data_IF_534681637363
#
_entry.id   IF_534681637363
#
_cell.length_a   1.000
_cell.length_b   1.000
_cell.length_c   1.000
_cell.angle_alpha   90.00
_cell.angle_beta   90.00
_cell.angle_gamma   90.00
#
_symmetry.space_group_name_H-M   'P 1'
#
loop_
_entity.id
_entity.type
_entity.pdbx_description
1 polymer ?
#
# COMPACT_ATOMS: atom_id res chain seq x y z
N UNK A 1 20.56 3.87 -18.26
CA UNK A 1 20.65 2.38 -17.67
C UNK A 1 18.99 2.17 -17.49
N UNK A 2 18.17 2.18 -16.67
CA UNK A 2 16.58 1.92 -16.37
C UNK A 2 15.88 1.65 -17.35
N UNK A 3 16.36 1.81 -18.95
CA UNK A 3 15.86 1.41 -20.08
C UNK A 3 15.72 0.13 -20.27
N UNK A 4 17.16 -0.29 -20.12
CA UNK A 4 17.76 -1.46 -20.53
C UNK A 4 17.02 -2.75 -20.08
N UNK A 5 16.66 -3.72 -21.35
CA UNK A 5 15.30 -4.77 -21.14
C UNK A 5 16.16 -5.57 -20.37
N UNK A 6 17.53 -6.13 -19.76
CA UNK A 6 17.82 -6.67 -18.93
C UNK A 6 17.93 -6.07 -17.08
N UNK A 7 17.35 -4.99 -17.16
CA UNK A 7 16.65 -4.53 -16.17
C UNK A 7 15.88 -4.75 -15.38
N UNK A 8 14.61 -4.70 -16.48
CA UNK A 8 13.17 -5.01 -16.63
C UNK A 8 13.09 -6.67 -16.11
N UNK A 9 14.31 -6.93 -16.95
CA UNK A 9 14.41 -9.01 -16.74
C UNK A 9 14.97 -8.87 -15.30
N UNK A 10 15.80 -8.78 -14.31
CA UNK A 10 16.19 -8.76 -13.19
C UNK A 10 14.81 -8.15 -12.05
N UNK A 11 14.15 -7.24 -12.65
CA UNK A 11 12.99 -6.93 -11.78
C UNK A 11 12.03 -8.04 -11.42
N UNK A 12 11.43 -8.07 -13.11
CA UNK A 12 10.77 -9.59 -13.21
C UNK A 12 11.17 -10.60 -12.00
N UNK A 13 12.19 -11.08 -12.49
CA UNK A 13 12.71 -11.99 -12.05
C UNK A 13 12.38 -11.80 -10.04
N UNK A 14 12.93 -10.83 -9.68
CA UNK A 14 13.26 -10.64 -8.34
C UNK A 14 11.92 -10.35 -7.66
N UNK A 15 10.81 -9.74 -8.19
CA UNK A 15 9.28 -9.55 -8.00
C UNK A 15 9.02 -11.09 -7.85
N UNK A 16 9.11 -12.21 -9.12
CA UNK A 16 8.77 -13.78 -9.00
C UNK A 16 9.39 -14.27 -7.99
N UNK A 17 10.45 -14.32 -7.23
CA UNK A 17 11.33 -14.71 -6.34
C UNK A 17 10.15 -13.90 -5.02
N UNK A 18 10.53 -12.95 -5.01
CA UNK A 18 9.37 -12.33 -3.87
C UNK A 18 7.60 -13.03 -3.53
N UNK A 19 7.37 -12.93 -4.63
CA UNK A 19 5.94 -13.32 -4.88
C UNK A 19 5.67 -14.96 -4.50
N UNK A 20 6.76 -15.78 -5.48
CA UNK A 20 7.11 -17.56 -4.60
C UNK A 20 6.96 -17.62 -3.54
N UNK A 21 7.82 -16.87 -2.79
CA UNK A 21 8.19 -16.66 -1.06
C UNK A 21 6.69 -16.39 -0.43
N UNK A 22 6.30 -15.48 -0.74
CA UNK A 22 4.86 -15.04 -0.24
C UNK A 22 4.11 -16.26 -0.48
N UNK A 23 3.51 -17.06 -1.51
CA UNK A 23 2.79 -17.97 -1.82
C UNK A 23 3.23 -19.52 -0.67
N UNK A 24 4.45 -19.40 -0.54
CA UNK A 24 4.56 -20.64 0.22
C UNK A 24 4.56 -20.80 1.59
N UNK A 25 4.69 -18.94 2.27
CA UNK A 25 4.11 -18.65 3.26
C UNK A 25 2.62 -18.57 3.39
N UNK A 26 2.22 -18.15 2.49
CA UNK A 26 0.53 -18.20 2.95
C UNK A 26 0.42 -19.66 2.87
N UNK A 27 0.66 -21.07 2.01
CA UNK A 27 0.16 -22.64 1.74
C UNK A 27 0.55 -23.01 3.21
N UNK A 28 1.54 -22.47 3.84
CA UNK A 28 2.37 -22.98 5.19
C UNK A 28 1.28 -22.46 6.45
N UNK A 29 0.74 -21.22 6.59
CA UNK A 29 0.05 -20.60 7.76
C UNK A 29 -1.21 -21.11 7.44
N UNK A 30 -1.85 -21.11 5.81
CA UNK A 30 -2.93 -21.53 5.70
C UNK A 30 -2.95 -23.52 5.87
N UNK A 31 -1.81 -24.29 5.93
CA UNK A 31 -2.09 -25.90 6.25
C UNK A 31 -2.13 -25.40 7.59
N UNK A 32 -1.54 -24.77 8.40
CA UNK A 32 -1.33 -24.38 9.98
C UNK A 32 -3.43 -24.27 10.57
N UNK A 33 -3.59 -22.86 9.95
CA UNK A 33 -4.73 -22.37 10.22
C UNK A 33 -5.14 -21.98 9.43
N UNK A 34 -6.31 -22.66 8.48
CA UNK A 34 -7.16 -22.08 7.26
C UNK A 34 -8.12 -20.59 7.51
N UNK A 35 -8.28 -20.16 8.37
CA UNK A 35 -8.84 -19.40 9.05
C UNK A 35 -7.71 -17.57 8.65
N UNK A 36 -6.63 -17.90 8.90
CA UNK A 36 -5.36 -16.99 8.90
C UNK A 36 -5.49 -16.13 7.69
N UNK A 37 -4.88 -14.42 7.97
CA UNK A 37 -4.97 -13.69 6.56
C UNK A 37 -3.69 -13.76 6.51
N UNK A 38 -3.24 -13.43 5.35
CA UNK A 38 -2.02 -13.26 5.08
C UNK A 38 -1.95 -11.74 4.79
N UNK A 39 -1.03 -10.36 5.22
CA UNK A 39 -0.88 -9.28 4.65
C UNK A 39 0.73 -8.66 4.21
N UNK A 40 0.44 -8.24 3.31
CA UNK A 40 2.02 -7.66 2.78
C UNK A 40 2.33 -5.78 3.02
N UNK A 41 2.64 -5.31 3.70
CA UNK A 41 2.92 -3.89 3.57
C UNK A 41 3.83 -3.70 1.79
N UNK A 42 3.60 -2.76 1.34
CA UNK A 42 4.41 -2.44 -0.25
C UNK A 42 4.30 -0.79 -0.05
N UNK A 43 5.75 -0.79 -0.56
CA UNK A 43 6.18 0.64 -1.12
C UNK A 43 4.94 1.63 -1.93
N UNK A 44 4.51 2.55 -1.85
CA UNK A 44 3.55 3.60 -3.24
C UNK A 44 3.99 3.48 -4.43
N UNK A 45 3.27 3.27 -5.13
CA UNK A 45 3.48 2.51 -6.86
C UNK A 45 4.31 3.36 -7.64
N UNK A 46 4.18 4.57 -6.87
CA UNK A 46 4.75 5.63 -8.07
C UNK A 46 5.78 6.36 -7.99
N UNK A 47 5.44 7.51 -6.75
CA UNK A 47 6.24 8.89 -6.43
C UNK A 47 7.00 8.64 -5.21
N UNK A 48 8.20 8.79 -5.51
CA UNK A 48 9.00 9.51 -4.30
C UNK A 48 9.16 10.88 -4.38
N UNK A 49 8.65 12.06 -3.61
CA UNK A 49 8.47 13.19 -3.55
C UNK A 49 8.65 13.89 -5.43
N UNK A 50 8.76 15.01 -5.37
CA UNK A 50 8.91 15.88 -6.79
C UNK A 50 9.27 15.13 -7.72
N UNK A 51 10.60 14.34 -7.66
CA UNK A 51 11.45 13.48 -8.81
C UNK A 51 10.84 12.05 -8.47
N UNK A 52 10.54 12.48 -9.94
CA UNK A 52 9.57 11.00 -10.53
C UNK A 52 10.45 9.95 -11.08
N UNK A 53 11.50 9.87 -11.29
CA UNK A 53 12.63 9.12 -12.60
C UNK A 53 12.90 8.31 -12.17
N UNK A 54 12.49 7.41 -10.79
CA UNK A 54 12.55 5.88 -10.27
C UNK A 54 11.35 5.75 -9.30
N UNK A 55 10.41 5.23 -9.61
CA UNK A 55 9.20 4.21 -8.71
C UNK A 55 9.86 3.21 -7.62
N UNK A 56 9.86 3.43 -6.64
CA UNK A 56 10.41 2.68 -5.42
C UNK A 56 10.00 1.29 -5.25
N UNK A 57 9.16 1.09 -5.88
CA UNK A 57 8.39 -0.16 -5.90
C UNK A 57 9.26 -1.04 -6.70
N UNK A 58 9.69 -0.39 -7.73
CA UNK A 58 10.76 -0.73 -8.83
C UNK A 58 11.92 -1.07 -8.03
N UNK A 59 12.55 -0.50 -6.97
CA UNK A 59 13.80 -0.79 -6.55
C UNK A 59 13.49 -1.79 -5.52
N UNK A 60 12.44 -1.65 -4.56
CA UNK A 60 12.09 -3.14 -3.70
C UNK A 60 11.82 -3.96 -4.50
N UNK A 61 11.72 -4.00 -5.88
CA UNK A 61 10.96 -5.17 -6.49
C UNK A 61 9.57 -5.93 -5.93
N UNK A 62 8.34 -4.88 -5.61
CA UNK A 62 7.39 -5.22 -5.26
C UNK A 62 6.22 -4.22 -5.76
N UNK A 63 5.50 -5.41 -6.38
CA UNK A 63 4.25 -4.83 -7.47
C UNK A 63 2.80 -5.49 -6.83
N UNK A 64 1.91 -4.42 -6.60
CA UNK A 64 0.62 -4.70 -6.50
C UNK A 64 -0.04 -5.60 -7.07
N UNK A 65 0.23 -5.70 -8.47
CA UNK A 65 0.05 -6.96 -9.37
C UNK A 65 0.42 -8.35 -8.98
N UNK A 66 1.53 -8.42 -8.82
CA UNK A 66 2.27 -9.65 -8.34
C UNK A 66 2.06 -10.05 -7.00
N UNK A 67 1.30 -9.76 -6.28
CA UNK A 67 1.03 -9.71 -4.76
C UNK A 67 -0.18 -9.92 -4.39
N UNK A 68 -1.25 -9.26 -5.21
CA UNK A 68 -2.27 -9.66 -4.84
C UNK A 68 -3.38 -10.79 -4.84
N UNK A 69 -2.69 -11.63 -6.08
CA UNK A 69 -3.35 -13.33 -5.83
C UNK A 69 -2.23 -14.17 -4.79
N UNK A 70 -1.42 -13.73 -3.98
CA UNK A 70 -0.88 -14.24 -2.54
C UNK A 70 -0.80 -14.15 -1.50
N UNK A 71 -1.49 -12.77 -1.64
CA UNK A 71 -1.78 -12.41 0.25
C UNK A 71 -3.57 -11.93 0.04
N UNK A 72 -4.16 -12.22 1.24
CA UNK A 72 -5.48 -12.13 1.69
C UNK A 72 -5.18 -9.71 1.66
N UNK A 73 -5.03 -8.86 1.82
CA UNK A 73 -5.05 -7.66 2.08
C UNK A 73 -3.33 -7.07 1.56
N UNK A 74 -3.12 -5.94 0.70
CA UNK A 74 -2.20 -5.21 0.59
C UNK A 74 -2.01 -3.86 1.07
N UNK A 75 -0.98 -3.18 1.94
CA UNK A 75 -0.92 -2.53 2.81
C UNK A 75 0.10 -1.15 1.74
N UNK A 76 -0.39 -0.29 1.64
CA UNK A 76 -0.09 0.90 0.70
C UNK A 76 0.30 2.33 1.57
N UNK A 77 1.57 2.35 1.96
CA UNK A 77 2.17 2.79 3.00
C UNK A 77 2.73 4.28 2.31
N UNK A 78 1.53 5.50 2.34
CA UNK A 78 1.64 6.84 1.52
C UNK A 78 1.68 7.99 2.90
N UNK A 79 2.73 8.69 3.31
CA UNK A 79 2.78 9.50 3.98
C UNK A 79 2.97 10.92 3.21
N UNK A 80 2.52 11.39 1.99
CA UNK A 80 2.27 12.17 1.39
C UNK A 80 1.02 13.57 1.60
N UNK A 81 0.64 14.27 0.40
CA UNK A 81 -0.54 15.06 0.91
C UNK A 81 -1.69 14.63 -0.12
N UNK A 82 -3.00 14.76 -0.45
CA UNK A 82 -4.16 14.12 -0.65
C UNK A 82 -4.51 13.81 -2.12
N UNK A 83 -3.63 14.57 -2.85
CA UNK A 83 -3.19 14.13 -4.47
C UNK A 83 -2.43 12.98 -4.81
N UNK A 84 -1.56 13.35 -4.00
CA UNK A 84 -0.55 11.80 -3.88
C UNK A 84 -1.15 10.81 -3.32
N UNK A 85 -1.78 10.80 -2.11
CA UNK A 85 -3.03 9.84 -1.63
C UNK A 85 -3.69 9.29 -2.80
N UNK A 86 -4.35 10.30 -3.44
CA UNK A 86 -5.24 9.27 -4.22
C UNK A 86 -4.80 8.85 -5.50
N UNK A 87 -3.99 9.69 -6.56
CA UNK A 87 -3.10 9.38 -7.24
C UNK A 87 -3.04 7.31 -6.88
N UNK A 88 -2.05 7.19 -6.02
CA UNK A 88 -1.18 5.83 -5.72
C UNK A 88 -1.98 4.70 -5.49
N UNK A 89 -2.99 5.37 -4.62
CA UNK A 89 -4.22 4.90 -3.93
C UNK A 89 -5.16 3.93 -5.51
N UNK A 90 -4.88 4.88 -6.27
CA UNK A 90 -5.60 4.19 -7.52
C UNK A 90 -4.94 3.84 -8.32
N UNK A 91 -3.95 3.76 -8.52
CA UNK A 91 -2.71 2.89 -9.16
C UNK A 91 -2.69 1.95 -8.42
N UNK A 92 -2.74 1.51 -7.09
CA UNK A 92 -2.45 0.45 -6.29
C UNK A 92 -3.94 -0.42 -6.23
N UNK A 93 -5.22 0.04 -6.77
CA UNK A 93 -6.14 -0.51 -7.15
C UNK A 93 -6.59 -1.22 -8.21
N UNK A 94 -5.85 -0.22 -9.44
CA UNK A 94 -5.55 -0.63 -10.33
C UNK A 94 -4.89 -1.96 -11.39
N UNK A 95 -3.90 -1.89 -10.56
CA UNK A 95 -2.84 -3.25 -10.34
C UNK A 95 -3.67 -4.38 -9.60
N UNK A 96 -4.69 -4.07 -8.33
CA UNK A 96 -5.26 -5.20 -7.50
C UNK A 96 -6.25 -5.34 -8.30
N UNK A 97 -6.76 -5.18 -9.10
CA UNK A 97 -8.25 -5.51 -9.80
C UNK A 97 -7.97 -6.13 -10.82
N UNK A 98 -6.28 -5.43 -11.77
CA UNK A 98 -6.17 -6.54 -12.83
C UNK A 98 -6.10 -8.04 -12.62
N UNK A 99 -5.68 -8.22 -11.51
CA UNK A 99 -4.99 -9.90 -11.13
C UNK A 99 -5.66 -10.23 -9.75
N UNK A 100 -6.43 -9.88 -8.60
CA UNK A 100 -7.59 -10.29 -8.18
C UNK A 100 -8.25 -9.24 -7.43
N UNK A 101 -9.10 -9.04 -7.56
CA UNK A 101 -10.02 -7.87 -7.41
C UNK A 101 -10.75 -8.19 -5.57
N UNK A 102 -10.31 -9.63 -5.18
CA UNK A 102 -10.84 -9.96 -4.00
C UNK A 102 -10.04 -9.29 -2.98
N UNK A 103 -8.51 -9.08 -3.78
CA UNK A 103 -7.30 -8.25 -2.28
C UNK A 103 -7.76 -7.31 -2.04
N UNK A 104 -8.07 -7.33 -0.64
CA UNK A 104 -8.09 -5.96 0.05
C UNK A 104 -7.00 -5.00 0.12
N UNK A 105 -7.26 -3.63 -0.14
CA UNK A 105 -6.37 -2.25 0.03
C UNK A 105 -6.97 -1.50 1.12
N UNK A 106 -5.42 -1.79 2.54
CA UNK A 106 -5.74 -0.70 3.03
C UNK A 106 -4.35 -0.17 3.03
N UNK A 107 -4.74 1.72 3.33
CA UNK A 107 -4.36 2.70 2.53
C UNK A 107 -3.37 3.56 4.21
N UNK A 108 -2.24 3.26 3.99
CA UNK A 108 -1.75 3.40 5.48
C UNK A 108 -1.53 5.00 4.77
N UNK A 109 -1.96 6.65 6.03
CA UNK A 109 -2.34 7.63 5.64
C UNK A 109 -1.04 8.60 7.26
N UNK A 110 -0.07 9.24 6.45
CA UNK A 110 0.65 9.48 7.83
C UNK A 110 -0.29 10.80 8.84
N UNK A 111 -0.24 10.28 9.97
CA UNK A 111 -1.29 10.99 11.05
C UNK A 111 -0.37 12.08 11.96
N UNK A 112 1.07 11.74 11.93
CA UNK A 112 1.35 13.05 12.99
C UNK A 112 2.56 13.79 12.66
N UNK A 113 3.46 14.34 13.55
CA UNK A 113 3.88 15.85 12.84
C UNK A 113 3.11 16.93 13.14
N UNK A 114 3.31 18.33 12.59
CA UNK A 114 2.54 19.45 12.24
C UNK A 114 0.77 18.77 11.52
N UNK A 115 0.63 18.00 11.33
CA UNK A 115 -1.00 17.58 10.63
C UNK A 115 -1.86 17.95 11.20
N UNK A 116 -2.65 19.02 10.70
CA UNK A 116 -4.21 19.49 11.64
C UNK A 116 -5.02 18.41 11.16
N UNK A 117 -6.17 18.09 12.01
CA UNK A 117 -7.19 17.45 11.76
C UNK A 117 -8.07 16.93 10.76
N UNK A 118 -8.45 17.87 10.15
CA UNK A 118 -8.88 18.48 8.46
C UNK A 118 -8.31 17.90 7.48
N UNK A 119 -6.63 17.87 7.61
CA UNK A 119 -5.89 17.37 6.67
C UNK A 119 -5.62 15.84 6.62
N UNK A 120 -5.61 15.53 7.67
CA UNK A 120 -5.77 13.77 7.76
C UNK A 120 -7.43 13.70 6.91
N UNK A 121 -8.54 14.26 7.53
CA UNK A 121 -10.00 13.83 6.93
C UNK A 121 -9.76 13.96 5.12
N UNK A 122 -8.95 14.66 4.98
CA UNK A 122 -8.96 14.58 3.50
C UNK A 122 -8.08 13.87 3.06
N UNK A 123 -6.81 13.23 3.58
CA UNK A 123 -6.58 12.34 3.06
C UNK A 123 -6.70 10.95 3.31
N UNK A 124 -7.76 10.26 4.38
CA UNK A 124 -8.76 9.88 4.39
C UNK A 124 -10.16 9.73 3.10
N UNK A 125 -10.41 10.84 2.84
CA UNK A 125 -11.29 11.08 1.64
C UNK A 125 -10.64 10.90 0.50
N UNK A 126 -9.52 11.20 0.03
CA UNK A 126 -9.04 10.96 -1.03
C UNK A 126 -7.98 9.38 -0.96
N UNK A 127 -8.56 8.64 -0.34
CA UNK A 127 -7.93 7.48 0.00
C UNK A 127 -8.98 6.52 -0.26
N UNK A 128 -10.49 6.95 0.21
CA UNK A 128 -11.83 6.16 0.08
C UNK A 128 -12.48 6.33 -0.95
N UNK A 129 -11.97 7.36 -2.25
CA UNK A 129 -12.58 8.03 -2.93
C UNK A 129 -11.85 7.12 -4.40
N UNK A 130 -10.52 7.00 -4.21
CA UNK A 130 -10.05 5.97 -5.30
C UNK A 130 -10.08 4.32 -4.58
N UNK A 131 -10.74 3.99 -3.85
CA UNK A 131 -10.76 2.58 -3.65
C UNK A 131 -10.33 1.70 -2.53
N UNK A 132 -9.66 2.54 -1.31
CA UNK A 132 -9.36 1.99 -0.24
C UNK A 132 -10.54 1.08 0.72
N UNK A 133 -10.33 -0.19 0.48
CA UNK A 133 -11.18 -0.79 1.27
C UNK A 133 -11.01 -0.90 2.97
N UNK A 134 -9.70 -0.08 3.34
CA UNK A 134 -9.53 0.24 4.35
C UNK A 134 -8.34 1.10 4.97
N UNK A 135 -8.27 2.25 6.13
CA UNK A 135 -7.45 2.74 6.09
C UNK A 135 -6.88 2.89 7.52
N UNK A 136 -5.03 2.71 7.50
CA UNK A 136 -4.34 2.19 8.44
C UNK A 136 -3.65 3.88 9.00
N UNK A 137 -3.24 4.07 10.03
CA UNK A 137 -3.22 5.18 10.25
C UNK A 137 -1.39 5.34 11.08
N UNK A 138 -0.60 6.24 10.31
CA UNK A 138 0.75 5.59 10.97
C UNK A 138 1.50 6.94 11.77
N UNK A 139 2.09 7.11 12.35
CA UNK A 139 2.66 6.04 13.56
C UNK A 139 1.46 6.14 15.00
N UNK A 140 1.03 5.31 15.52
CA UNK A 140 0.00 5.28 16.88
C UNK A 140 0.80 6.21 17.58
N UNK A 141 2.39 6.25 18.16
CA UNK A 141 3.05 6.34 18.89
C UNK A 141 3.14 8.24 19.04
N UNK A 142 3.15 8.32 17.92
CA UNK A 142 3.01 9.94 17.61
C UNK A 142 1.72 10.77 17.02
N UNK A 143 0.54 10.04 17.54
CA UNK A 143 -1.06 10.61 17.79
C UNK A 143 -0.46 11.58 18.97
N UNK A 144 -1.56 12.85 19.13
CA UNK A 144 -2.04 13.20 20.15
C UNK A 144 -3.21 13.04 20.50
N UNK A 145 -4.25 13.47 21.28
CA UNK A 145 -5.54 13.29 21.70
C UNK A 145 -6.51 13.69 20.74
N UNK A 146 -5.87 14.90 20.20
CA UNK A 146 -6.70 15.78 19.40
C UNK A 146 -6.96 15.18 17.84
N UNK A 147 -5.07 14.42 17.17
CA UNK A 147 -5.55 13.24 16.21
C UNK A 147 -6.33 12.33 16.53
N UNK A 148 -6.50 12.11 17.60
CA UNK A 148 -7.05 10.35 17.95
C UNK A 148 -8.41 10.56 18.10
N UNK A 149 -8.81 11.80 18.59
CA UNK A 149 -10.64 12.72 18.57
C UNK A 149 -11.06 12.54 17.01
N UNK A 150 -9.95 13.27 15.86
CA UNK A 150 -10.39 14.06 14.97
C UNK A 150 -10.39 11.90 14.01
N UNK A 151 -9.47 11.39 14.39
CA UNK A 151 -9.48 9.81 13.85
C UNK A 151 -10.56 9.10 13.95
N UNK A 152 -11.08 9.26 14.93
CA UNK A 152 -12.45 8.26 15.47
C UNK A 152 -13.32 8.52 15.06
N UNK A 153 -13.72 10.40 14.67
CA UNK A 153 -14.52 10.86 14.40
C UNK A 153 -14.88 10.57 12.69
N UNK A 154 -14.02 9.73 12.22
CA UNK A 154 -13.94 9.37 10.66
C UNK A 154 -14.32 7.62 10.12
N UNK A 155 -14.80 7.75 11.61
CA UNK A 155 -15.36 6.17 11.62
C UNK A 155 -16.55 5.89 10.60
N UNK A 156 -17.40 6.80 10.46
CA UNK A 156 -18.41 7.21 9.92
C UNK A 156 -18.62 7.43 8.61
#
# INVERSE_FOLDING_TARGET
LLEEPIFADILRWRTRCVAHFLERLRDLIKGIRAECKLSAALVPPVKIGHDATAPRAWLAAQTYRAFAPVVDTLHCVIHWDADVVAYDTRRARDQINASNPDCELCVHVAAYGKRRPEEIASLVQAARGQGADSIGFFCHDLLNDEMIAAITALRH
#
